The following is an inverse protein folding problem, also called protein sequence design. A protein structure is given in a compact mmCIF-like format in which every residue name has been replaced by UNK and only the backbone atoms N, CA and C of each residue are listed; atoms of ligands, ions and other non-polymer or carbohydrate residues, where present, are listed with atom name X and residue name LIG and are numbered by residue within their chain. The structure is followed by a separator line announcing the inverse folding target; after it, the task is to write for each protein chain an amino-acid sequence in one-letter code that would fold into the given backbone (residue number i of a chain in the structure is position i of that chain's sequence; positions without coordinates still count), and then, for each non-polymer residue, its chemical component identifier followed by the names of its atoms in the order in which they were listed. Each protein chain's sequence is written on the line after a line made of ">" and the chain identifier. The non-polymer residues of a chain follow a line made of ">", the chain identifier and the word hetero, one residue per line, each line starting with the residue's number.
data_IF_559766830317
#
_entry.id   IF_559766830317
#
_cell.length_a   1.000
_cell.length_b   1.000
_cell.length_c   1.000
_cell.angle_alpha   90.00
_cell.angle_beta   90.00
_cell.angle_gamma   90.00
#
_symmetry.space_group_name_H-M   'P 1'
#
loop_
_entity.id
_entity.type
_entity.pdbx_description
1 polymer ?
#
# COMPACT_ATOMS: atom_id res chain seq x y z
N UNK A 1 12.44 -23.73 0.91
CA UNK A 1 12.41 -22.81 1.80
C UNK A 1 11.47 -23.75 2.91
N UNK A 2 12.32 -24.13 3.97
CA UNK A 2 11.52 -25.53 4.47
C UNK A 2 10.20 -25.26 4.67
N UNK A 3 9.76 -24.06 5.24
CA UNK A 3 7.89 -23.88 5.78
C UNK A 3 7.48 -23.68 4.74
N UNK A 4 7.51 -22.68 3.82
CA UNK A 4 7.30 -22.11 2.17
C UNK A 4 6.78 -23.81 1.97
N UNK A 5 8.21 -24.65 1.51
CA UNK A 5 7.57 -25.49 0.50
C UNK A 5 6.28 -26.15 1.36
N UNK A 6 6.44 -26.39 2.93
CA UNK A 6 5.52 -26.97 3.49
C UNK A 6 3.89 -26.75 3.17
N UNK A 7 3.98 -25.18 3.25
CA UNK A 7 2.63 -24.84 2.51
C UNK A 7 1.77 -25.12 1.80
N UNK A 8 3.13 -24.74 0.95
CA UNK A 8 2.73 -25.52 -0.63
C UNK A 8 2.58 -26.91 -0.62
N UNK A 9 2.81 -27.82 -0.27
CA UNK A 9 2.63 -29.00 -0.22
C UNK A 9 1.13 -29.86 0.24
N UNK A 10 0.45 -28.77 1.86
CA UNK A 10 -0.36 -29.03 2.28
C UNK A 10 -1.55 -27.92 1.50
N UNK A 11 -1.36 -27.37 0.16
CA UNK A 11 -2.48 -26.27 -0.65
C UNK A 11 -2.96 -25.17 0.01
N UNK A 12 -1.86 -24.53 1.28
CA UNK A 12 -2.03 -23.76 1.86
C UNK A 12 -1.72 -22.21 1.00
N UNK A 13 -2.33 -21.32 0.80
CA UNK A 13 -2.24 -20.04 0.03
C UNK A 13 -1.20 -19.50 0.96
N UNK A 14 0.21 -18.87 0.99
CA UNK A 14 0.30 -17.59 1.13
C UNK A 14 0.49 -16.47 0.25
N UNK A 15 -0.56 -15.63 1.33
CA UNK A 15 -0.88 -14.47 0.39
C UNK A 15 0.34 -12.95 0.90
N UNK A 16 1.45 -12.62 0.41
CA UNK A 16 2.26 -11.54 0.58
C UNK A 16 1.54 -9.95 0.96
N UNK A 17 1.83 -9.74 2.27
CA UNK A 17 1.26 -8.14 2.46
C UNK A 17 2.36 -7.19 3.19
N UNK A 18 2.31 -6.25 2.83
CA UNK A 18 3.64 -5.24 2.68
C UNK A 18 3.29 -3.51 2.28
N UNK A 19 4.00 -3.01 2.62
CA UNK A 19 4.27 -1.74 2.91
C UNK A 19 4.92 -1.11 0.88
N UNK A 20 5.68 -1.97 0.41
CA UNK A 20 6.60 -2.42 -0.53
C UNK A 20 5.38 -2.04 -2.00
N UNK A 21 6.65 -1.41 -3.12
CA UNK A 21 5.66 -1.13 -4.14
C UNK A 21 5.26 -2.47 -4.91
N UNK A 22 4.51 -2.49 -5.51
CA UNK A 22 4.34 -3.76 -6.34
C UNK A 22 4.86 -3.99 -6.86
N UNK A 23 5.83 -3.47 -7.92
CA UNK A 23 7.24 -4.18 -8.94
C UNK A 23 7.82 -4.66 -7.42
N UNK A 24 7.97 -4.40 -6.34
CA UNK A 24 8.99 -4.97 -5.44
C UNK A 24 8.44 -6.38 -4.96
N UNK A 25 7.54 -6.38 -4.87
CA UNK A 25 6.34 -7.67 -4.29
C UNK A 25 6.25 -8.53 -5.10
N UNK A 26 6.07 -8.38 -6.79
CA UNK A 26 6.45 -9.07 -7.81
C UNK A 26 8.04 -9.72 -7.93
N UNK A 27 9.01 -8.88 -7.69
CA UNK A 27 10.30 -9.68 -7.49
C UNK A 27 10.17 -10.61 -5.92
N UNK A 28 9.52 -10.51 -5.24
CA UNK A 28 9.91 -11.04 -3.75
C UNK A 28 9.01 -12.50 -4.13
N UNK A 29 7.73 -12.59 -5.01
CA UNK A 29 7.35 -13.28 -5.31
C UNK A 29 8.50 -14.57 -5.79
N UNK A 30 8.76 -13.80 -7.20
CA UNK A 30 9.47 -15.00 -7.80
C UNK A 30 11.25 -15.59 -7.04
N UNK A 31 11.08 -14.60 -6.20
CA UNK A 31 11.97 -15.27 -5.17
C UNK A 31 11.57 -16.51 -4.17
N UNK A 32 10.45 -16.44 -4.00
CA UNK A 32 9.90 -17.53 -3.00
C UNK A 32 9.05 -18.22 -3.51
N UNK A 33 9.27 -18.28 -5.48
CA UNK A 33 8.13 -19.43 -5.67
C UNK A 33 6.36 -19.14 -5.99
N UNK A 34 6.04 -17.96 -5.30
CA UNK A 34 5.00 -17.89 -4.76
C UNK A 34 4.11 -16.87 -6.16
N UNK A 35 4.80 -16.76 -7.75
CA UNK A 35 4.48 -16.24 -8.52
C UNK A 35 2.83 -16.39 -8.83
N UNK A 36 1.84 -15.73 -9.40
CA UNK A 36 0.79 -15.93 -9.73
C UNK A 36 -0.33 -16.02 -8.53
N UNK A 37 0.07 -15.89 -7.29
CA UNK A 37 -0.87 -15.83 -6.20
C UNK A 37 -0.88 -13.99 -5.82
N UNK A 38 -2.29 -14.05 -5.02
CA UNK A 38 -2.54 -12.78 -5.18
C UNK A 38 -1.77 -12.18 -3.73
N UNK A 39 -1.31 -10.66 -3.67
CA UNK A 39 -0.69 -10.04 -2.66
C UNK A 39 -1.24 -8.96 -2.47
N UNK A 40 -0.89 -8.26 -1.34
CA UNK A 40 -1.49 -6.65 -0.55
C UNK A 40 -0.06 -5.59 -0.74
N UNK A 41 0.05 -4.55 -1.77
CA UNK A 41 1.21 -4.11 -1.76
C UNK A 41 0.67 -2.66 -1.45
N UNK A 42 1.63 -1.74 -0.80
CA UNK A 42 1.70 -0.37 -0.56
C UNK A 42 0.65 -0.44 0.80
N UNK A 43 1.09 -1.35 1.55
CA UNK A 43 -0.12 -1.21 2.71
C UNK A 43 -1.49 -1.44 2.62
N UNK A 44 -2.30 -1.93 1.64
CA UNK A 44 -3.32 -2.25 1.01
C UNK A 44 -3.94 -1.06 -0.08
N UNK A 45 -2.88 -0.18 -0.35
CA UNK A 45 -3.52 0.80 -1.44
C UNK A 45 -3.38 0.00 -2.89
N UNK A 46 -2.64 -0.74 -3.35
CA UNK A 46 -2.76 -1.64 -4.03
C UNK A 46 -3.09 -3.38 -3.32
N UNK A 47 -4.20 -3.83 -4.46
CA UNK A 47 -3.98 -5.14 -3.97
C UNK A 47 -4.21 -6.09 -5.44
N UNK A 48 -3.43 -6.99 -5.69
CA UNK A 48 -2.68 -8.10 -6.78
C UNK A 48 -3.98 -9.08 -6.40
N UNK A 49 -5.10 -9.47 -7.52
CA UNK A 49 -5.56 -10.89 -6.92
C UNK A 49 -4.46 -11.87 -7.92
N UNK A 50 -4.95 -12.84 -7.87
CA UNK A 50 -4.69 -14.41 -8.37
C UNK A 50 -4.73 -14.29 -9.60
N UNK A 51 -3.95 -14.18 -10.37
CA UNK A 51 -4.02 -14.25 -12.11
C UNK A 51 -4.74 -15.31 -12.90
N UNK A 52 -5.03 -16.10 -11.81
CA UNK A 52 -6.14 -17.14 -12.41
C UNK A 52 -7.88 -16.89 -12.51
N UNK A 53 -8.11 -15.09 -11.53
CA UNK A 53 -9.48 -14.91 -11.80
C UNK A 53 -9.32 -14.17 -13.06
N UNK A 54 -10.98 -14.00 -13.72
CA UNK A 54 -10.77 -13.35 -14.47
C UNK A 54 -11.08 -11.27 -14.32
N UNK A 55 -11.21 -11.22 -12.95
CA UNK A 55 -11.17 -9.95 -13.02
C UNK A 55 -9.34 -9.37 -12.45
N UNK A 56 -8.41 -10.31 -13.27
CA UNK A 56 -6.85 -10.63 -12.85
C UNK A 56 -5.99 -9.42 -12.72
N UNK A 57 -6.83 -7.97 -12.99
CA UNK A 57 -6.43 -6.35 -12.68
C UNK A 57 -6.07 -5.86 -11.61
N UNK A 58 -4.75 -5.43 -11.35
CA UNK A 58 -4.41 -4.47 -9.89
C UNK A 58 -5.34 -3.48 -9.53
N UNK A 59 -5.82 -3.76 -8.78
CA UNK A 59 -6.95 -3.05 -8.10
C UNK A 59 -6.14 -1.48 -6.94
N UNK A 60 -6.35 -0.54 -7.53
CA UNK A 60 -5.91 0.81 -6.37
C UNK A 60 -7.07 1.38 -5.89
N UNK A 61 -6.82 1.21 -4.52
CA UNK A 61 -8.00 1.53 -3.57
C UNK A 61 -6.99 3.16 -2.91
N UNK A 62 -7.86 3.97 -3.37
CA UNK A 62 -7.57 5.74 -3.11
C UNK A 62 -6.99 6.37 -4.06
N UNK A 63 -6.00 7.23 -3.49
CA UNK A 63 -5.30 8.32 -4.58
C UNK A 63 -4.11 7.29 -5.29
N UNK A 64 -3.89 7.36 -6.62
CA UNK A 64 -2.70 7.12 -7.35
C UNK A 64 -1.71 7.64 -6.92
N UNK A 65 -0.06 7.22 -7.12
CA UNK A 65 0.79 8.07 -6.68
C UNK A 65 0.77 9.52 -7.50
N UNK A 66 0.67 9.41 -8.69
CA UNK A 66 0.68 10.83 -9.21
C UNK A 66 -0.54 12.05 -9.14
N UNK A 67 -1.58 11.34 -8.20
CA UNK A 67 -2.67 12.76 -7.06
C UNK A 67 -2.00 12.43 -6.32
N UNK A 68 -1.00 11.52 -4.99
CA UNK A 68 -0.63 12.19 -4.07
C UNK A 68 0.90 13.28 -3.96
N UNK A 69 1.49 13.10 -5.20
CA UNK A 69 2.49 13.80 -5.42
C UNK A 69 2.78 15.40 -4.96
N UNK A 70 1.71 15.83 -6.48
CA UNK A 70 1.12 17.01 -5.86
C UNK A 70 0.91 17.53 -4.56
N UNK A 71 0.37 17.09 -3.84
CA UNK A 71 0.18 16.91 -2.65
C UNK A 71 0.90 17.12 -1.10
N UNK A 72 2.28 16.18 -1.45
CA UNK A 72 3.44 16.08 -0.83
C UNK A 72 4.19 17.62 -1.03
N UNK A 73 4.20 17.73 -2.19
CA UNK A 73 4.89 19.18 -2.69
C UNK A 73 4.33 20.41 -1.48
N UNK A 74 2.92 20.53 -1.87
CA UNK A 74 2.19 21.23 -0.67
C UNK A 74 2.70 21.22 0.60
N UNK A 75 2.46 20.00 1.00
CA UNK A 75 3.12 20.17 2.52
C UNK A 75 4.20 20.65 2.52
N UNK A 76 5.26 20.30 1.58
CA UNK A 76 6.60 20.61 1.70
C UNK A 76 6.62 22.34 1.76
N UNK A 77 6.06 23.11 1.08
CA UNK A 77 5.90 24.54 0.41
C UNK A 77 5.14 25.26 1.61
N UNK A 78 4.36 24.76 2.51
CA UNK A 78 3.48 25.24 3.21
C UNK A 78 3.49 25.37 4.40
N UNK A 79 4.18 24.52 4.62
CA UNK A 79 5.15 24.60 6.22
C UNK A 79 6.77 24.33 6.57
N UNK A 80 7.64 24.05 5.32
CA UNK A 80 8.69 24.54 5.41
C UNK A 80 9.28 22.40 5.56
N UNK A 81 8.61 21.94 5.62
CA UNK A 81 9.07 21.01 6.89
C UNK A 81 10.03 20.11 5.98
N UNK A 82 10.40 19.25 6.76
CA UNK A 82 12.63 18.90 6.16
C UNK A 82 12.08 17.18 5.96
N UNK A 83 11.98 16.70 4.69
CA UNK A 83 11.95 15.41 4.38
C UNK A 83 12.38 15.59 3.01
N UNK A 84 12.58 13.76 2.53
CA UNK A 84 13.41 13.66 1.16
C UNK A 84 12.25 12.01 0.54
N UNK A 85 11.87 12.30 -1.06
CA UNK A 85 11.06 11.76 -1.03
C UNK A 85 12.04 10.30 -1.28
N UNK A 86 11.40 9.26 -1.99
CA UNK A 86 12.18 8.22 -3.14
C UNK A 86 11.94 8.56 -4.59
N UNK A 87 11.35 9.84 -5.10
CA UNK A 87 11.07 10.15 -6.00
C UNK A 87 12.01 11.27 -6.38
N UNK A 88 12.73 12.12 -5.56
CA UNK A 88 13.36 13.13 -4.75
C UNK A 88 15.02 12.52 -5.60
N UNK A 89 15.24 11.62 -5.65
CA UNK A 89 16.40 10.89 -5.50
C UNK A 89 16.60 9.57 -6.41
N UNK A 90 17.75 9.13 -7.14
CA UNK A 90 17.87 8.00 -7.56
C UNK A 90 18.00 6.79 -6.73
N UNK A 91 18.16 5.34 -7.17
CA UNK A 91 18.35 4.38 -6.88
C UNK A 91 19.92 3.74 -6.12
N UNK A 92 20.59 4.80 -6.35
CA UNK A 92 21.89 4.38 -5.90
C UNK A 92 21.99 5.15 -4.27
N UNK A 93 21.50 6.25 -4.15
CA UNK A 93 20.88 6.66 -2.62
C UNK A 93 19.97 5.63 -1.85
N UNK A 94 19.24 5.44 -2.45
CA UNK A 94 18.14 4.89 -1.43
C UNK A 94 18.71 3.79 -1.71
N UNK A 95 19.64 2.64 -2.37
CA UNK A 95 20.92 1.31 -2.11
C UNK A 95 21.15 1.71 -0.93
N UNK A 96 21.88 3.01 -1.02
CA UNK A 96 22.74 3.96 0.35
C UNK A 96 21.80 3.54 1.68
N UNK A 97 20.98 4.12 1.49
CA UNK A 97 20.00 4.60 2.72
C UNK A 97 19.51 3.12 3.13
N UNK A 98 19.19 1.90 1.84
CA UNK A 98 18.25 0.90 2.62
C UNK A 98 18.82 -0.24 2.28
N UNK A 99 20.49 -0.45 2.06
CA UNK A 99 21.26 -1.42 2.00
C UNK A 99 20.64 -2.43 0.58
N UNK A 100 19.40 -2.25 0.25
CA UNK A 100 18.80 -2.78 -0.91
C UNK A 100 20.02 -2.58 -2.46
N UNK A 101 20.35 -3.96 -3.21
CA UNK A 101 20.57 -3.55 -4.35
C UNK A 101 20.24 -2.48 -5.35
N UNK A 102 21.15 -2.23 -6.10
CA UNK A 102 20.70 -1.01 -7.17
C UNK A 102 19.49 -1.43 -8.10
N UNK A 103 19.08 -2.81 -8.10
CA UNK A 103 18.09 -3.30 -8.95
C UNK A 103 16.98 -3.14 -8.05
N UNK A 104 16.81 -3.31 -6.39
CA UNK A 104 15.90 -3.95 -5.66
C UNK A 104 15.55 -1.99 -5.40
N UNK A 105 16.66 -1.62 -5.12
CA UNK A 105 16.39 0.14 -4.71
C UNK A 105 14.93 0.42 -6.28
N UNK A 106 15.28 0.13 -7.75
CA UNK A 106 14.77 0.88 -8.62
C UNK A 106 13.38 0.31 -8.50
N UNK A 107 13.39 -0.79 -8.57
CA UNK A 107 11.61 -2.00 -7.59
C UNK A 107 10.72 -0.65 -6.91
N UNK A 108 12.06 -0.12 -5.22
CA UNK A 108 11.32 0.33 -3.96
C UNK A 108 10.77 2.26 -4.74
N UNK A 109 11.02 2.79 -6.02
CA UNK A 109 10.97 3.98 -6.35
C UNK A 109 9.74 3.47 -7.29
N UNK A 110 9.41 2.01 -7.44
CA UNK A 110 7.88 2.50 -8.36
C UNK A 110 6.82 1.91 -8.02
N UNK A 111 6.31 3.04 -7.30
CA UNK A 111 5.12 2.88 -6.25
C UNK A 111 4.01 3.56 -7.14
N UNK A 112 2.89 2.94 -6.82
CA UNK A 112 1.47 2.74 -8.12
C UNK A 112 0.40 3.97 -6.84
N UNK A 113 0.62 4.14 -6.00
CA UNK A 113 -0.77 4.07 -4.76
C UNK A 113 0.09 4.76 -3.49
N UNK A 114 0.90 5.61 -3.60
CA UNK A 114 1.89 5.79 -2.08
C UNK A 114 3.06 6.39 -2.13
N UNK A 115 3.96 7.26 -1.77
CA UNK A 115 4.46 7.99 -1.13
C UNK A 115 5.69 7.69 -0.20
N UNK A 116 7.24 6.80 -0.67
CA UNK A 116 7.83 6.94 0.48
C UNK A 116 9.25 8.01 0.60
N UNK A 117 9.00 8.49 2.14
CA UNK A 117 9.94 9.57 2.13
C UNK A 117 10.92 9.45 3.48
N UNK A 118 12.00 9.94 3.50
CA UNK A 118 12.36 9.87 4.77
C UNK A 118 12.55 11.16 5.56
N UNK A 119 12.20 11.20 6.89
CA UNK A 119 11.71 12.51 7.42
C UNK A 119 12.95 13.37 8.18
N UNK A 120 12.82 14.59 8.30
CA UNK A 120 14.33 15.15 8.46
C UNK A 120 13.88 16.11 9.58
N UNK A 121 12.64 16.49 10.07
CA UNK A 121 12.62 17.42 10.90
C UNK A 121 12.11 16.90 12.47
N UNK A 122 11.74 17.59 13.14
CA UNK A 122 11.06 17.04 14.34
C UNK A 122 9.73 16.52 14.35
N UNK A 123 9.79 15.52 15.32
CA UNK A 123 8.66 14.94 15.73
C UNK A 123 7.29 15.64 15.91
N UNK A 124 7.36 16.66 16.37
CA UNK A 124 6.24 17.63 16.52
C UNK A 124 5.48 18.08 15.24
N UNK A 125 6.80 18.42 14.43
CA UNK A 125 6.75 18.69 12.80
C UNK A 125 5.77 17.86 12.55
N UNK A 126 6.08 16.17 12.30
CA UNK A 126 5.20 15.02 12.11
C UNK A 126 3.91 14.92 13.00
N UNK A 127 3.88 15.72 14.08
CA UNK A 127 2.52 14.89 14.59
C UNK A 127 1.45 16.33 14.04
N UNK A 128 1.95 17.24 13.45
CA UNK A 128 1.33 18.40 12.53
C UNK A 128 1.04 18.31 11.53
N UNK A 129 1.78 17.51 10.46
CA UNK A 129 1.27 16.73 9.24
C UNK A 129 0.48 15.87 9.64
N UNK A 130 0.52 14.62 10.61
CA UNK A 130 -0.29 13.76 10.83
C UNK A 130 -2.15 14.60 11.15
N UNK A 131 -1.82 15.05 12.06
CA UNK A 131 -2.89 16.13 12.32
C UNK A 131 -4.00 17.13 11.53
N UNK A 132 -2.97 17.56 10.45
CA UNK A 132 -3.90 18.16 9.17
C UNK A 132 -4.04 17.07 8.11
N UNK A 133 -3.75 15.91 8.38
CA UNK A 133 -3.99 14.89 7.58
C UNK A 133 -5.22 13.60 7.61
N UNK A 134 -6.39 14.46 7.80
CA UNK A 134 -7.87 13.60 8.01
C UNK A 134 -8.03 12.90 6.24
N UNK A 135 -7.26 12.93 5.60
CA UNK A 135 -7.18 12.25 4.09
C UNK A 135 -6.00 11.16 4.28
N UNK A 136 -5.14 11.32 5.13
CA UNK A 136 -3.82 10.71 4.81
C UNK A 136 -3.11 10.29 6.09
N UNK A 137 -2.81 8.78 6.09
CA UNK A 137 -2.31 8.05 6.61
C UNK A 137 -0.38 8.30 6.48
N UNK A 138 0.52 8.67 7.62
CA UNK A 138 2.01 8.29 7.58
C UNK A 138 2.28 7.29 8.16
N UNK A 139 2.09 6.10 7.60
CA UNK A 139 2.69 4.86 8.71
C UNK A 139 4.13 4.51 8.37
N UNK A 140 4.72 4.75 9.94
CA UNK A 140 6.66 4.19 9.63
C UNK A 140 7.07 3.34 9.55
N UNK A 141 7.85 3.10 8.61
CA UNK A 141 8.31 1.92 8.28
C UNK A 141 10.13 1.97 9.00
N UNK A 142 10.73 0.67 8.91
CA UNK A 142 12.19 0.59 9.70
C UNK A 142 12.50 1.71 9.99
N UNK A 143 13.51 2.50 10.42
CA UNK A 143 14.16 3.39 11.19
C UNK A 143 13.18 5.05 10.87
N UNK A 144 14.35 6.03 10.09
CA UNK A 144 13.27 7.28 9.09
C UNK A 144 12.30 7.35 8.01
N UNK A 145 12.20 6.38 7.58
CA UNK A 145 11.79 5.77 6.75
C UNK A 145 9.92 5.82 7.09
N UNK A 146 9.17 6.46 6.70
CA UNK A 146 7.83 6.79 6.36
C UNK A 146 7.23 6.78 5.14
N UNK A 147 5.64 6.38 5.02
CA UNK A 147 5.27 6.42 3.69
C UNK A 147 3.74 7.10 4.15
N UNK A 148 3.15 7.78 2.76
CA UNK A 148 2.11 8.44 2.83
C UNK A 148 1.00 7.65 1.73
N UNK A 149 0.01 7.70 2.54
CA UNK A 149 -0.96 7.21 1.41
C UNK A 149 -2.58 7.65 2.01
N UNK A 150 -3.59 7.64 0.88
CA UNK A 150 -4.72 7.76 1.22
C UNK A 150 -5.55 6.89 1.68
N UNK A 151 -6.57 6.52 2.71
CA UNK A 151 -6.97 5.21 3.30
C UNK A 151 -8.40 5.38 2.47
N UNK A 152 -9.83 5.29 1.81
CA UNK A 152 -10.55 5.57 1.36
C UNK A 152 -10.95 3.79 1.80
N UNK A 153 -11.42 3.65 3.39
CA UNK A 153 -11.99 2.82 3.37
C UNK A 153 -13.71 2.78 3.13
N UNK A 154 -13.92 2.11 1.98
CA UNK A 154 -15.82 1.87 1.86
C UNK A 154 -15.94 1.00 2.89
N UNK A 155 -17.42 1.37 3.29
CA UNK A 155 -17.54 0.00 4.32
C UNK A 155 -18.28 -0.78 3.80
N UNK A 156 -17.71 -2.28 3.64
CA UNK A 156 -18.28 -2.84 3.32
C UNK A 156 -19.72 -3.22 2.96
N UNK A 157 -20.42 -3.27 2.10
CA UNK A 157 -21.34 -2.98 1.56
C UNK A 157 -22.46 -4.60 1.87
N UNK A 158 -22.61 -4.36 3.14
CA UNK A 158 -23.27 -6.08 4.00
C UNK A 158 -24.18 -6.01 2.49
N UNK A 159 -24.07 -7.03 1.66
CA UNK A 159 -25.03 -7.10 0.78
C UNK A 159 -26.44 -7.66 1.13
N UNK A 160 -27.75 -7.47 1.16
CA UNK A 160 -28.71 -7.85 1.99
C UNK A 160 -29.12 -9.35 1.86
N UNK A 161 -30.34 -9.15 2.52
CA UNK A 161 -31.41 -10.32 2.62
C UNK A 161 -32.82 -10.03 3.93
N UNK A 162 -33.40 -9.18 3.66
CA UNK A 162 -34.49 -9.34 4.51
C UNK A 162 -35.64 -9.60 4.17
N UNK A 163 -36.38 -10.25 3.14
CA UNK A 163 -37.60 -9.79 2.47
C UNK A 163 -38.63 -9.15 3.86
N UNK A 164 -39.37 -7.56 3.45
CA UNK A 164 -40.63 -7.38 4.37
C UNK A 164 -41.61 -8.39 3.42
N UNK A 165 -41.98 -9.13 3.59
CA UNK A 165 -43.46 -9.97 3.36
C UNK A 165 -44.84 -8.95 3.47
N UNK A 166 -45.01 -8.05 2.57
CA UNK A 166 -46.39 -7.09 2.95
C UNK A 166 -46.97 -8.82 2.78
N UNK A 167 -48.25 -8.74 3.60
CA UNK A 167 -49.38 -9.39 3.40
C UNK A 167 -50.16 -8.61 4.09
N UNK A 168 -51.10 -8.02 3.68
CA UNK A 168 -52.64 -7.29 3.72
C UNK A 168 -53.04 -8.48 3.87
N UNK A 169 -54.49 -8.53 4.67
CA UNK A 169 -55.65 -8.39 4.65
C UNK A 169 -56.13 -10.07 6.12
N UNK A 170 -57.23 -9.36 6.65
CA UNK A 170 -58.43 -8.96 6.58
C UNK A 170 -59.38 -9.26 7.80
N UNK A 171 -60.21 -8.39 8.69
CA UNK A 171 -61.36 -8.89 9.66
C UNK A 171 -61.20 -10.23 10.76
N UNK A 172 -61.30 -10.35 12.01
CA UNK A 172 -62.86 -9.58 12.39
C UNK A 172 -62.54 -8.62 14.30
#
# INVERSE_FOLDING_TARGET
>A
MPWLDKLQDYQVPVILCSSKSAAEMLDIQQDLGLEGLPFIAENGAVIQPDVRWEMGQSQITGMTHREIHPLIEQIRQQAGFKFVTFDDVNERVISEWTGLTRYRAALARKHDASVTLIWRDTDDAMLTVQRRGDRFEMVTLAGDIRLLQDHHLTPCQEGGKGKDDKKTEIND
#
